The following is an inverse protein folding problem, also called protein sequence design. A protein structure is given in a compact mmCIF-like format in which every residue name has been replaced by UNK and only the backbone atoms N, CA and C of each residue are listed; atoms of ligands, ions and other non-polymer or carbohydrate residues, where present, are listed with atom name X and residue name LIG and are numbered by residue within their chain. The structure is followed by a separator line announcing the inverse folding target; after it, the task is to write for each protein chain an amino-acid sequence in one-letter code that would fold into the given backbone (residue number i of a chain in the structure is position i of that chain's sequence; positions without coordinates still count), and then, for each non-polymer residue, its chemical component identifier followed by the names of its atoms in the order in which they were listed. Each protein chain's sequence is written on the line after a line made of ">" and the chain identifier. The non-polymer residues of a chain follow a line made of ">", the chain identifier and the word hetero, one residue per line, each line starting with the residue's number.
data_IF_118175190515
#
_entry.id   IF_118175190515
#
_cell.length_a   1.000
_cell.length_b   1.000
_cell.length_c   1.000
_cell.angle_alpha   90.00
_cell.angle_beta   90.00
_cell.angle_gamma   90.00
#
_symmetry.space_group_name_H-M   'P 1'
#
loop_
_entity.id
_entity.type
_entity.pdbx_description
1 polymer ?
#
# COMPACT_ATOMS: atom_id res chain seq x y z
N UNK A 1 29.23 -65.29 -8.78
CA UNK A 1 27.70 -64.98 -8.07
C UNK A 1 27.78 -66.18 -8.08
N UNK A 2 27.27 -67.54 -6.81
CA UNK A 2 26.78 -68.43 -6.49
C UNK A 2 25.20 -68.12 -6.56
N UNK A 3 23.86 -69.29 -7.25
CA UNK A 3 23.12 -68.68 -7.56
C UNK A 3 22.10 -68.23 -6.02
N UNK A 4 21.21 -67.79 -6.36
CA UNK A 4 19.97 -67.35 -5.56
C UNK A 4 18.98 -68.72 -5.11
N UNK A 5 19.50 -69.21 -3.82
CA UNK A 5 18.66 -70.60 -3.64
C UNK A 5 17.65 -69.51 -2.73
N UNK A 6 16.48 -69.59 -3.55
CA UNK A 6 15.25 -68.75 -2.65
C UNK A 6 14.84 -68.81 -1.28
N UNK A 7 13.81 -68.28 -0.88
CA UNK A 7 13.02 -68.01 0.85
C UNK A 7 13.09 -69.82 0.85
N UNK A 8 13.27 -69.92 1.81
CA UNK A 8 12.50 -71.32 2.65
C UNK A 8 11.16 -71.53 3.79
N UNK A 9 10.68 -72.09 3.86
CA UNK A 9 9.23 -71.59 4.64
C UNK A 9 9.63 -71.80 6.48
N UNK A 10 8.34 -71.51 6.99
CA UNK A 10 8.87 -71.66 8.00
C UNK A 10 8.96 -73.21 8.88
N UNK A 11 9.19 -74.23 8.21
CA UNK A 11 9.82 -75.34 8.34
C UNK A 11 10.90 -75.52 8.27
N UNK A 12 11.62 -74.74 7.26
CA UNK A 12 13.34 -74.59 6.89
C UNK A 12 12.91 -75.27 5.59
N UNK A 13 12.33 -75.81 4.95
CA UNK A 13 12.03 -76.71 3.69
C UNK A 13 12.18 -75.31 2.58
N UNK A 14 13.07 -75.27 1.44
CA UNK A 14 13.37 -74.67 0.39
C UNK A 14 11.78 -74.51 -0.50
N UNK A 15 11.11 -73.36 -0.35
CA UNK A 15 9.33 -73.12 -0.73
C UNK A 15 9.52 -72.69 -2.00
N UNK A 16 10.96 -72.71 -3.23
CA UNK A 16 11.44 -72.72 -4.43
C UNK A 16 12.01 -73.21 -4.77
N UNK A 17 12.18 -74.67 -5.35
CA UNK A 17 13.49 -74.94 -6.11
C UNK A 17 13.70 -74.66 -7.40
N UNK A 18 14.39 -73.69 -7.43
CA UNK A 18 14.85 -73.13 -9.46
C UNK A 18 15.90 -72.15 -9.12
N UNK A 19 16.71 -72.38 -10.49
CA UNK A 19 17.84 -71.79 -10.51
C UNK A 19 17.36 -70.21 -11.30
N UNK A 20 17.52 -69.14 -11.60
CA UNK A 20 17.55 -67.97 -12.39
C UNK A 20 19.13 -67.55 -12.22
N UNK A 21 19.57 -67.91 -13.94
CA UNK A 21 20.59 -67.07 -14.22
C UNK A 21 20.52 -65.79 -15.04
N UNK A 22 21.50 -65.64 -15.74
CA UNK A 22 21.10 -64.25 -16.55
C UNK A 22 20.59 -64.16 -17.93
N UNK A 23 20.88 -66.02 -18.79
CA UNK A 23 20.49 -65.93 -19.76
C UNK A 23 19.70 -67.67 -19.49
N UNK A 24 19.82 -67.82 -18.00
CA UNK A 24 19.32 -69.84 -18.12
C UNK A 24 18.19 -69.68 -16.65
N UNK A 25 17.10 -70.02 -16.92
CA UNK A 25 15.79 -70.29 -16.03
C UNK A 25 15.88 -72.35 -16.26
N UNK A 26 16.49 -72.64 -15.14
CA UNK A 26 15.78 -74.19 -14.72
C UNK A 26 14.72 -74.43 -13.40
N UNK A 27 13.58 -74.80 -13.69
CA UNK A 27 12.62 -74.66 -12.70
C UNK A 27 11.94 -75.89 -12.63
N UNK A 28 11.90 -76.60 -11.20
CA UNK A 28 10.71 -78.15 -11.53
C UNK A 28 9.59 -77.89 -12.07
N UNK A 29 8.64 -76.85 -12.10
CA UNK A 29 7.55 -77.13 -12.80
C UNK A 29 7.66 -76.34 -14.33
N UNK A 30 8.33 -75.25 -14.56
CA UNK A 30 8.82 -74.43 -15.73
C UNK A 30 10.34 -75.33 -16.82
N UNK A 31 10.66 -76.33 -16.15
CA UNK A 31 11.57 -77.11 -17.13
C UNK A 31 12.84 -75.89 -17.00
N UNK A 32 13.84 -76.47 -18.45
CA UNK A 32 15.04 -75.56 -18.48
C UNK A 32 14.53 -73.98 -19.86
N UNK A 33 15.15 -72.78 -19.34
CA UNK A 33 14.75 -72.23 -20.44
C UNK A 33 15.39 -71.45 -20.45
N UNK A 34 16.21 -71.29 -22.15
CA UNK A 34 17.47 -70.66 -22.30
C UNK A 34 16.30 -69.13 -22.70
N UNK A 35 17.34 -67.94 -22.95
CA UNK A 35 16.95 -66.59 -22.81
C UNK A 35 17.78 -65.71 -23.71
N UNK A 36 17.69 -65.57 -24.89
CA UNK A 36 18.52 -64.46 -25.63
C UNK A 36 17.96 -63.24 -26.03
N UNK A 37 18.47 -61.66 -25.68
CA UNK A 37 17.79 -61.14 -26.28
C UNK A 37 18.95 -59.78 -27.11
N UNK A 38 18.40 -59.21 -27.79
CA UNK A 38 19.40 -57.96 -28.69
C UNK A 38 18.31 -57.11 -29.33
N UNK A 39 19.11 -55.85 -28.72
CA UNK A 39 18.44 -54.52 -28.64
C UNK A 39 19.14 -53.43 -29.65
N UNK A 40 18.85 -52.84 -30.74
CA UNK A 40 19.41 -51.65 -31.87
C UNK A 40 18.47 -50.72 -31.56
N UNK A 41 19.04 -49.81 -30.78
CA UNK A 41 17.88 -48.69 -30.70
C UNK A 41 17.09 -48.96 -30.38
N UNK A 42 15.80 -48.33 -31.53
CA UNK A 42 14.55 -49.04 -31.31
C UNK A 42 13.80 -50.14 -31.03
N UNK A 43 14.81 -50.64 -31.98
CA UNK A 43 14.01 -52.06 -31.96
C UNK A 43 14.83 -53.10 -31.38
N UNK A 44 13.89 -54.46 -30.73
CA UNK A 44 14.70 -55.67 -30.15
C UNK A 44 13.82 -56.80 -30.33
N UNK A 45 14.85 -57.59 -30.62
CA UNK A 45 15.07 -59.17 -30.46
C UNK A 45 14.83 -60.24 -29.34
N UNK A 46 13.68 -60.38 -28.74
CA UNK A 46 14.18 -61.62 -28.22
C UNK A 46 13.27 -63.16 -28.11
N UNK A 47 14.43 -64.18 -28.21
CA UNK A 47 14.32 -65.33 -28.29
C UNK A 47 14.30 -66.29 -26.81
N UNK A 48 13.49 -66.98 -26.73
CA UNK A 48 13.16 -67.67 -25.39
C UNK A 48 12.84 -69.38 -25.81
N UNK A 49 13.36 -70.01 -25.41
CA UNK A 49 13.07 -71.75 -25.80
C UNK A 49 11.77 -71.86 -25.20
N UNK A 50 10.96 -71.57 -24.42
CA UNK A 50 10.15 -71.93 -23.88
C UNK A 50 8.24 -71.11 -24.69
N UNK A 51 9.18 -69.90 -24.56
CA UNK A 51 8.25 -69.12 -24.99
C UNK A 51 8.18 -67.91 -26.93
N UNK A 52 9.25 -68.88 -27.44
CA UNK A 52 9.40 -68.43 -28.57
C UNK A 52 9.74 -67.00 -28.78
N UNK A 53 9.51 -66.48 -30.21
CA UNK A 53 10.49 -65.37 -29.85
C UNK A 53 9.52 -64.25 -30.50
N UNK A 54 10.17 -62.92 -29.80
CA UNK A 54 9.31 -61.51 -29.84
C UNK A 54 10.11 -60.63 -30.21
N UNK A 55 9.48 -59.90 -31.62
CA UNK A 55 9.90 -58.43 -31.97
C UNK A 55 9.94 -57.49 -31.19
N UNK A 56 10.42 -56.50 -30.84
CA UNK A 56 9.53 -55.34 -30.72
C UNK A 56 10.17 -54.14 -30.69
N UNK A 57 9.68 -53.18 -31.50
CA UNK A 57 9.68 -51.41 -31.85
C UNK A 57 9.28 -50.70 -31.32
N UNK A 58 10.09 -49.59 -30.55
CA UNK A 58 9.72 -48.53 -30.21
C UNK A 58 9.33 -47.12 -30.76
N UNK A 59 7.93 -46.80 -31.28
CA UNK A 59 7.68 -46.11 -32.24
C UNK A 59 7.83 -44.61 -31.90
N UNK A 60 8.07 -44.27 -30.24
CA UNK A 60 8.24 -42.88 -29.91
C UNK A 60 8.45 -42.57 -28.32
N UNK A 61 8.60 -41.95 -27.95
CA UNK A 61 8.48 -41.73 -26.34
C UNK A 61 7.10 -41.97 -25.59
N UNK A 62 7.51 -43.69 -24.73
CA UNK A 62 5.77 -43.86 -23.82
C UNK A 62 5.39 -44.98 -24.72
N UNK A 63 5.38 -45.06 -26.28
CA UNK A 63 4.87 -45.97 -27.09
C UNK A 63 5.83 -47.15 -27.75
N UNK A 64 5.52 -48.54 -27.74
CA UNK A 64 6.07 -49.59 -27.90
C UNK A 64 4.61 -50.62 -28.98
N UNK A 65 5.26 -51.19 -30.13
CA UNK A 65 4.50 -52.48 -30.77
C UNK A 65 5.27 -53.40 -30.83
N UNK A 66 4.68 -54.64 -30.51
CA UNK A 66 5.95 -55.97 -30.47
C UNK A 66 4.73 -56.70 -31.22
N UNK A 67 5.46 -57.87 -31.69
CA UNK A 67 4.92 -59.20 -32.14
C UNK A 67 5.52 -59.85 -31.25
N UNK A 68 4.92 -61.13 -30.48
CA UNK A 68 5.61 -62.36 -30.14
C UNK A 68 4.63 -63.46 -30.90
N UNK A 69 5.04 -64.39 -30.81
CA UNK A 69 4.78 -65.68 -32.11
C UNK A 69 3.72 -65.35 -32.53
N UNK A 70 3.39 -64.28 -33.67
CA UNK A 70 2.42 -63.55 -34.33
C UNK A 70 1.80 -62.69 -33.34
N UNK A 71 1.35 -62.59 -32.29
CA UNK A 71 0.57 -62.20 -31.61
C UNK A 71 0.94 -60.33 -31.86
N UNK A 72 -0.01 -59.54 -32.07
CA UNK A 72 0.58 -58.11 -32.59
C UNK A 72 -0.03 -57.59 -30.54
N UNK A 73 0.67 -57.09 -29.95
CA UNK A 73 1.08 -56.08 -29.16
C UNK A 73 1.24 -54.34 -29.58
N UNK A 74 0.28 -53.60 -28.73
CA UNK A 74 0.42 -52.21 -28.87
C UNK A 74 0.09 -51.86 -27.07
N UNK A 75 1.21 -50.80 -27.08
CA UNK A 75 1.59 -50.26 -25.72
C UNK A 75 1.66 -48.84 -25.85
N UNK A 76 1.11 -48.01 -24.70
CA UNK A 76 2.14 -46.85 -24.63
C UNK A 76 0.88 -46.48 -23.32
N UNK A 77 2.29 -45.59 -23.00
CA UNK A 77 1.71 -44.72 -21.51
C UNK A 77 2.30 -43.65 -21.45
N UNK A 78 1.39 -42.50 -21.41
CA UNK A 78 1.29 -41.13 -21.15
C UNK A 78 1.22 -40.49 -20.33
N UNK A 79 1.24 -39.11 -20.19
CA UNK A 79 0.86 -38.19 -18.68
C UNK A 79 1.82 -37.94 -17.81
N UNK A 80 1.94 -36.69 -17.41
CA UNK A 80 2.72 -36.45 -15.97
C UNK A 80 1.87 -35.54 -14.97
N UNK A 81 2.27 -36.00 -13.62
CA UNK A 81 1.65 -36.12 -12.84
C UNK A 81 0.72 -36.91 -12.28
N UNK A 82 -1.20 -36.62 -11.95
CA UNK A 82 -1.56 -37.16 -10.90
C UNK A 82 -2.52 -37.89 -12.32
N UNK A 83 -2.80 -37.23 -13.66
CA UNK A 83 -3.44 -38.15 -14.51
C UNK A 83 -2.77 -38.74 -15.41
N UNK A 84 -2.75 -40.13 -15.51
CA UNK A 84 -2.50 -41.02 -16.91
C UNK A 84 -3.21 -41.84 -17.81
N UNK A 85 -2.65 -41.92 -18.81
CA UNK A 85 -3.35 -42.33 -20.10
C UNK A 85 -2.55 -43.49 -20.62
N UNK A 86 -3.05 -44.85 -20.63
CA UNK A 86 -2.58 -46.00 -20.89
C UNK A 86 -3.53 -46.15 -22.74
N UNK A 87 -2.47 -46.58 -23.44
CA UNK A 87 -2.78 -47.18 -24.83
C UNK A 87 -2.70 -48.62 -25.18
N UNK A 88 -3.86 -49.29 -25.74
CA UNK A 88 -3.31 -50.87 -25.90
C UNK A 88 -3.73 -51.16 -27.09
N UNK A 89 -3.91 -52.69 -27.35
CA UNK A 89 -4.79 -52.83 -28.67
C UNK A 89 -6.07 -52.73 -28.51
N UNK A 90 -6.72 -52.28 -27.41
CA UNK A 90 -8.27 -52.44 -27.37
C UNK A 90 -8.93 -51.08 -26.67
N UNK A 91 -7.37 -50.01 -26.84
CA UNK A 91 -7.87 -48.57 -27.22
C UNK A 91 -7.08 -47.65 -26.07
N UNK A 92 -7.88 -46.72 -25.95
CA UNK A 92 -7.06 -45.62 -24.77
C UNK A 92 -7.78 -45.53 -23.35
N UNK A 93 -6.89 -45.52 -22.03
CA UNK A 93 -7.71 -45.48 -21.20
C UNK A 93 -6.87 -44.74 -20.10
N UNK A 94 -7.63 -43.75 -19.30
CA UNK A 94 -7.23 -42.42 -18.66
C UNK A 94 -7.61 -43.12 -17.34
N UNK A 95 -6.58 -42.66 -15.83
CA UNK A 95 -6.68 -43.21 -14.86
C UNK A 95 -6.37 -41.66 -13.95
N UNK A 96 -6.73 -41.53 -12.67
CA UNK A 96 -6.35 -40.37 -11.75
C UNK A 96 -6.03 -41.23 -10.83
N UNK A 97 -4.34 -40.19 -10.45
CA UNK A 97 -3.70 -41.22 -8.85
C UNK A 97 -4.36 -40.31 -7.69
N UNK A 98 -5.04 -41.26 -6.80
CA UNK A 98 -5.57 -40.22 -5.35
C UNK A 98 -4.26 -40.65 -4.08
N UNK A 99 -4.36 -40.03 -3.36
CA UNK A 99 -3.43 -40.73 -2.00
C UNK A 99 -4.04 -42.43 -1.86
N UNK A 100 -5.20 -42.70 -1.62
CA UNK A 100 -5.65 -43.59 -1.34
C UNK A 100 -5.69 -45.15 -2.43
N UNK A 101 -5.08 -44.31 -3.75
CA UNK A 101 -4.58 -45.32 -5.02
C UNK A 101 -4.75 -44.90 -6.15
N UNK A 102 -5.35 -45.46 -7.56
CA UNK A 102 -5.46 -44.62 -8.63
C UNK A 102 -6.96 -45.15 -8.97
N UNK A 103 -7.82 -44.43 -9.26
CA UNK A 103 -9.47 -44.50 -10.33
C UNK A 103 -9.18 -44.24 -11.71
N UNK A 104 -9.49 -45.58 -12.31
CA UNK A 104 -9.38 -45.57 -13.90
C UNK A 104 -10.86 -45.29 -14.27
N UNK A 105 -10.50 -44.07 -15.04
CA UNK A 105 -12.43 -43.40 -15.58
C UNK A 105 -12.83 -44.67 -16.12
N UNK A 106 -11.61 -44.89 -17.26
CA UNK A 106 -12.64 -45.73 -18.45
C UNK A 106 -13.12 -46.93 -17.97
N UNK A 107 -11.97 -47.44 -16.75
CA UNK A 107 -12.38 -48.80 -16.64
C UNK A 107 -12.51 -49.05 -14.91
N UNK A 108 -13.56 -48.64 -14.31
CA UNK A 108 -13.46 -49.10 -12.91
C UNK A 108 -13.05 -50.10 -12.22
N UNK A 109 -13.18 -51.32 -13.04
CA UNK A 109 -12.85 -52.75 -12.48
C UNK A 109 -11.09 -52.73 -12.83
N UNK A 110 -10.43 -52.09 -13.64
CA UNK A 110 -9.41 -51.74 -13.03
C UNK A 110 -8.29 -50.72 -11.95
N UNK A 111 -9.54 -50.69 -11.12
CA UNK A 111 -9.01 -49.64 -10.18
C UNK A 111 -8.21 -50.32 -8.76
N UNK A 112 -7.69 -49.43 -7.84
CA UNK A 112 -6.87 -49.77 -7.09
C UNK A 112 -6.74 -49.16 -5.90
N UNK A 113 -7.09 -49.24 -4.38
CA UNK A 113 -7.33 -48.94 -3.21
C UNK A 113 -6.31 -49.25 -1.94
N UNK A 114 -5.83 -48.60 -1.52
CA UNK A 114 -5.06 -49.02 0.02
C UNK A 114 -5.96 -48.47 1.22
N UNK A 115 -6.49 -49.16 2.09
CA UNK A 115 -7.12 -48.61 3.24
C UNK A 115 -6.34 -49.57 4.21
N UNK A 116 -6.13 -48.56 5.15
CA UNK A 116 -5.29 -49.57 6.51
C UNK A 116 -4.47 -50.54 5.79
N UNK A 117 -3.82 -50.49 5.09
CA UNK A 117 -2.83 -51.41 5.06
C UNK A 117 -3.11 -52.68 3.67
N UNK A 118 -4.37 -52.60 3.73
CA UNK A 118 -5.29 -53.34 2.58
C UNK A 118 -5.72 -52.75 1.36
N UNK A 119 -4.87 -53.88 0.27
CA UNK A 119 -5.20 -53.38 -0.92
C UNK A 119 -6.29 -54.07 -1.58
N UNK A 120 -7.65 -53.00 -1.71
CA UNK A 120 -9.00 -53.09 -2.77
C UNK A 120 -8.86 -53.23 -3.84
N UNK A 121 -9.15 -54.23 -4.71
CA UNK A 121 -9.01 -53.85 -6.26
C UNK A 121 -10.44 -54.12 -6.72
N UNK A 122 -10.77 -53.33 -7.76
CA UNK A 122 -11.44 -53.76 -8.70
C UNK A 122 -13.09 -52.51 -8.83
N UNK A 123 -14.15 -52.79 -8.84
CA UNK A 123 -15.05 -52.03 -8.68
C UNK A 123 -15.43 -50.89 -7.60
N UNK A 124 -15.28 -51.95 -6.60
CA UNK A 124 -15.33 -51.24 -5.06
C UNK A 124 -13.91 -50.54 -4.82
N UNK A 125 -12.76 -50.48 -5.55
CA UNK A 125 -11.81 -49.57 -5.27
C UNK A 125 -12.50 -48.41 -6.26
N UNK A 126 -12.81 -48.60 -7.09
CA UNK A 126 -13.08 -47.14 -7.66
C UNK A 126 -14.43 -46.50 -7.22
N UNK A 127 -14.97 -46.89 -6.33
CA UNK A 127 -16.23 -45.95 -5.30
C UNK A 127 -15.23 -45.40 -3.75
N UNK A 128 -14.27 -46.25 -3.56
CA UNK A 128 -13.35 -45.54 -2.42
C UNK A 128 -12.76 -44.70 -2.89
N UNK A 129 -11.95 -44.29 -3.84
CA UNK A 129 -11.68 -43.28 -4.28
C UNK A 129 -11.99 -42.21 -4.97
N UNK A 130 -13.56 -42.49 -5.47
CA UNK A 130 -14.14 -41.68 -5.78
C UNK A 130 -15.05 -41.02 -4.63
N UNK A 131 -15.37 -42.02 -3.60
CA UNK A 131 -15.99 -41.09 -2.48
C UNK A 131 -14.61 -40.04 -1.78
N UNK A 132 -13.64 -40.75 -1.51
CA UNK A 132 -12.92 -39.66 -0.89
C UNK A 132 -12.30 -38.50 -2.07
N UNK A 133 -12.60 -38.41 -3.29
CA UNK A 133 -12.12 -37.23 -4.25
C UNK A 133 -13.59 -36.47 -4.07
N UNK A 134 -14.96 -36.94 -3.71
CA UNK A 134 -15.76 -36.24 -3.56
C UNK A 134 -15.57 -35.43 -2.02
N UNK A 135 -15.21 -36.21 -1.03
CA UNK A 135 -14.93 -35.40 0.35
C UNK A 135 -13.63 -34.61 0.34
N UNK A 136 -12.60 -34.76 -0.52
CA UNK A 136 -11.72 -33.81 -0.64
C UNK A 136 -12.09 -32.21 -1.61
N UNK A 137 -13.24 -32.80 -2.60
CA UNK A 137 -13.89 -31.61 -3.43
C UNK A 137 -14.85 -30.78 -2.33
N UNK A 138 -15.66 -31.23 -1.68
CA UNK A 138 -16.59 -30.36 -0.45
C UNK A 138 -15.72 -29.90 0.18
N UNK A 139 -14.57 -30.58 1.25
CA UNK A 139 -13.61 -29.56 1.90
C UNK A 139 -12.87 -28.16 0.92
N UNK A 140 -12.72 -28.61 -0.08
CA UNK A 140 -11.89 -27.84 -0.95
C UNK A 140 -13.35 -26.04 -1.36
N UNK A 141 -14.26 -26.99 -1.45
CA UNK A 141 -15.29 -25.97 -1.83
C UNK A 141 -15.63 -25.25 -0.74
N UNK A 142 -15.77 -25.41 0.42
CA UNK A 142 -16.41 -24.59 1.89
C UNK A 142 -14.88 -23.59 2.03
N UNK A 143 -14.01 -24.35 1.97
CA UNK A 143 -12.38 -23.43 1.60
C UNK A 143 -12.73 -22.30 0.94
N UNK A 144 -13.12 -22.39 -0.55
CA UNK A 144 -12.92 -21.55 -1.31
C UNK A 144 -14.54 -20.69 -0.66
N UNK A 145 -15.81 -20.96 0.04
CA UNK A 145 -16.47 -20.54 -0.01
C UNK A 145 -16.17 -19.60 1.04
N UNK A 146 -15.56 -19.70 2.23
CA UNK A 146 -15.05 -18.98 3.31
C UNK A 146 -14.18 -17.90 3.33
N UNK A 147 -13.29 -18.39 1.92
CA UNK A 147 -12.26 -17.61 1.54
C UNK A 147 -13.42 -16.47 0.52
N UNK A 148 -13.90 -16.45 -0.22
CA UNK A 148 -14.76 -15.23 -0.87
C UNK A 148 -15.83 -14.65 -0.16
N UNK A 149 -15.95 -15.00 1.03
CA UNK A 149 -16.93 -14.33 2.01
C UNK A 149 -16.22 -13.12 2.92
N UNK A 150 -14.41 -13.87 2.99
CA UNK A 150 -13.83 -12.71 3.91
C UNK A 150 -13.11 -11.78 2.39
N UNK A 151 -12.96 -11.85 1.41
CA UNK A 151 -12.98 -11.04 0.43
C UNK A 151 -14.32 -10.16 0.09
N UNK A 152 -14.85 -10.44 0.02
CA UNK A 152 -16.08 -9.46 -0.21
C UNK A 152 -16.29 -8.64 1.62
N UNK A 153 -16.19 -9.51 2.16
CA UNK A 153 -16.14 -8.58 3.67
C UNK A 153 -15.51 -7.16 3.88
N UNK A 154 -14.10 -8.00 3.01
CA UNK A 154 -13.02 -6.59 2.92
C UNK A 154 -13.24 -5.66 2.17
N UNK A 155 -13.52 -5.58 1.08
CA UNK A 155 -14.21 -5.60 -0.57
C UNK A 155 -14.93 -4.30 0.57
N UNK A 156 -16.33 -4.51 0.84
CA UNK A 156 -17.42 -4.11 1.35
C UNK A 156 -16.85 -2.95 2.36
N UNK A 157 -15.86 -3.15 3.79
CA UNK A 157 -15.48 -2.42 4.26
C UNK A 157 -14.38 -1.21 3.31
N UNK A 158 -13.88 -1.80 2.56
CA UNK A 158 -12.78 -0.94 2.00
C UNK A 158 -13.94 -0.04 1.24
N UNK A 159 -15.07 0.04 0.67
CA UNK A 159 -16.25 0.42 0.07
C UNK A 159 -16.85 1.51 0.99
N UNK A 160 -17.17 1.04 2.40
CA UNK A 160 -17.27 2.17 3.20
C UNK A 160 -16.29 3.56 3.13
N UNK A 161 -15.02 2.86 3.94
CA UNK A 161 -14.13 3.73 4.13
C UNK A 161 -13.74 4.73 2.95
N UNK A 162 -13.62 4.38 1.55
CA UNK A 162 -13.41 4.93 0.45
C UNK A 162 -14.64 5.96 0.51
N UNK A 163 -16.13 5.71 0.75
CA UNK A 163 -17.48 6.54 0.75
C UNK A 163 -16.96 7.49 1.92
N UNK A 164 -16.67 7.03 2.80
CA UNK A 164 -16.35 8.50 4.48
C UNK A 164 -15.51 9.67 4.00
N UNK A 165 -14.14 8.84 3.47
CA UNK A 165 -13.47 10.23 2.94
C UNK A 165 -13.78 10.88 2.00
N UNK A 166 -14.40 10.41 0.71
CA UNK A 166 -15.01 10.87 -0.26
C UNK A 166 -16.14 12.40 0.35
N UNK A 167 -17.16 11.60 1.50
CA UNK A 167 -17.81 12.33 1.92
C UNK A 167 -17.40 13.98 2.95
N UNK A 168 -16.14 13.21 3.64
CA UNK A 168 -15.24 14.42 4.51
C UNK A 168 -14.96 15.46 3.57
N UNK A 169 -14.25 14.92 2.05
CA UNK A 169 -13.68 16.17 1.26
C UNK A 169 -14.73 17.09 0.77
N UNK A 170 -15.92 16.40 0.16
CA UNK A 170 -16.34 17.04 0.17
C UNK A 170 -17.26 17.79 0.94
N UNK A 171 -17.31 17.84 2.12
CA UNK A 171 -17.81 18.75 2.83
C UNK A 171 -16.69 19.32 3.40
N UNK A 172 -15.11 19.46 3.49
CA UNK A 172 -14.95 20.69 3.33
C UNK A 172 -15.09 21.45 2.16
N UNK A 173 -14.53 20.81 1.06
CA UNK A 173 -15.08 21.63 -0.04
C UNK A 173 -16.27 22.75 -0.09
N UNK A 174 -17.14 21.80 0.40
CA UNK A 174 -18.49 23.56 0.63
C UNK A 174 -18.63 23.99 1.83
N UNK A 175 -17.53 23.46 3.02
CA UNK A 175 -17.20 24.79 3.64
C UNK A 175 -16.44 25.82 3.25
N UNK A 176 -15.20 25.12 2.89
CA UNK A 176 -14.20 26.19 2.14
C UNK A 176 -14.87 27.05 1.25
N UNK A 177 -15.72 26.55 -0.09
CA UNK A 177 -16.90 27.28 -0.67
C UNK A 177 -17.36 28.59 -0.39
N UNK A 178 -18.32 28.09 0.98
CA UNK A 178 -18.82 28.87 1.67
C UNK A 178 -18.07 29.79 2.48
N UNK A 179 -17.05 29.72 3.23
CA UNK A 179 -15.83 30.67 3.43
C UNK A 179 -15.32 31.41 2.43
N UNK A 180 -15.58 31.29 1.56
CA UNK A 180 -14.47 31.88 0.30
C UNK A 180 -15.58 32.81 -0.04
N UNK A 181 -16.65 32.62 -0.08
CA UNK A 181 -18.05 33.11 -0.70
C UNK A 181 -18.32 34.38 0.80
N UNK A 182 -18.31 33.88 1.59
CA UNK A 182 -18.33 35.31 2.87
C UNK A 182 -16.99 36.36 2.62
N UNK A 183 -15.94 35.40 2.66
CA UNK A 183 -14.50 36.17 2.70
C UNK A 183 -14.59 37.19 1.68
N UNK A 184 -15.24 36.93 0.28
CA UNK A 184 -15.02 37.65 -1.00
C UNK A 184 -16.62 38.64 -0.93
N UNK A 185 -17.31 38.58 -0.09
CA UNK A 185 -18.18 39.40 0.08
C UNK A 185 -17.75 40.42 1.11
N UNK A 186 -16.88 40.22 1.92
CA UNK A 186 -16.02 41.16 3.16
C UNK A 186 -15.14 41.81 2.17
N UNK A 187 -14.41 41.46 1.44
CA UNK A 187 -13.10 41.73 0.85
C UNK A 187 -13.91 43.01 -0.20
N UNK A 188 -14.88 43.01 -1.28
CA UNK A 188 -15.44 43.44 -1.76
C UNK A 188 -15.88 45.19 -0.84
N UNK A 189 -16.73 44.57 0.02
CA UNK A 189 -17.02 45.38 0.84
C UNK A 189 -15.77 46.03 1.38
N UNK A 190 -14.63 45.74 2.04
CA UNK A 190 -13.56 46.63 2.31
C UNK A 190 -12.58 47.14 0.97
N UNK A 191 -12.60 46.44 -0.09
CA UNK A 191 -11.95 47.66 -1.45
C UNK A 191 -13.22 48.54 -1.57
N UNK A 192 -14.47 48.70 -1.72
CA UNK A 192 -15.61 49.41 -1.75
C UNK A 192 -14.95 50.60 -0.55
N UNK A 193 -14.75 50.38 0.52
CA UNK A 193 -14.61 51.69 1.55
C UNK A 193 -12.77 51.39 1.24
N UNK A 194 -11.90 51.42 0.65
CA UNK A 194 -10.97 51.24 0.51
C UNK A 194 -10.22 52.14 -0.86
N UNK A 195 -10.91 52.01 -1.94
CA UNK A 195 -11.12 52.33 -2.79
C UNK A 195 -11.37 54.30 -2.72
N UNK A 196 -11.83 54.32 -1.69
CA UNK A 196 -12.14 55.90 -0.83
C UNK A 196 -11.02 56.50 -0.53
N UNK A 197 -10.15 55.28 0.12
CA UNK A 197 -9.31 56.13 1.09
C UNK A 197 -7.58 56.07 0.95
N UNK A 198 -7.25 55.42 -0.44
CA UNK A 198 -5.63 54.75 -0.54
C UNK A 198 -4.84 56.11 -1.21
N UNK A 199 -5.42 57.28 -1.15
CA UNK A 199 -4.39 58.73 -1.25
C UNK A 199 -4.69 59.94 -0.40
N UNK A 200 -5.92 59.95 0.54
CA UNK A 200 -6.36 61.36 1.10
C UNK A 200 -5.93 60.71 2.52
N UNK A 201 -6.16 60.05 3.44
CA UNK A 201 -6.09 60.00 4.72
C UNK A 201 -4.85 59.32 5.60
N UNK A 202 -3.72 58.74 5.16
CA UNK A 202 -2.17 58.27 5.45
C UNK A 202 -1.43 58.60 4.35
N UNK A 203 -1.15 60.19 3.75
CA UNK A 203 -0.29 60.13 3.21
C UNK A 203 1.05 59.95 3.11
N UNK A 204 1.41 59.89 4.50
CA UNK A 204 3.04 58.98 4.53
C UNK A 204 3.43 58.04 5.42
N UNK A 205 3.99 57.40 5.44
CA UNK A 205 4.72 56.34 6.07
C UNK A 205 4.44 56.91 7.58
N UNK A 206 4.74 57.61 8.32
CA UNK A 206 5.12 57.89 9.76
C UNK A 206 3.45 57.98 9.84
N UNK A 207 2.40 58.25 9.19
CA UNK A 207 1.08 57.87 10.00
C UNK A 207 0.95 56.55 9.41
N UNK A 208 1.09 56.45 8.67
CA UNK A 208 0.96 54.63 8.54
C UNK A 208 1.69 53.62 9.95
N UNK A 209 2.94 53.82 10.17
CA UNK A 209 3.16 53.00 11.00
C UNK A 209 2.98 53.29 12.22
N UNK A 210 2.68 54.97 12.64
CA UNK A 210 1.83 55.18 13.96
C UNK A 210 0.70 54.41 14.13
N UNK A 211 -0.63 54.02 12.70
CA UNK A 211 -1.55 53.22 12.76
C UNK A 211 -1.30 51.72 12.97
N UNK A 212 -0.45 51.25 12.42
CA UNK A 212 0.29 49.85 12.65
C UNK A 212 0.10 49.67 14.33
N UNK A 213 1.17 50.63 14.54
CA UNK A 213 1.52 51.01 16.11
C UNK A 213 0.32 51.02 16.92
N UNK A 214 -0.57 51.77 17.01
CA UNK A 214 -1.51 52.00 17.67
C UNK A 214 -2.50 50.97 17.51
N UNK A 215 -2.90 50.54 16.52
CA UNK A 215 -3.53 49.18 16.35
C UNK A 215 -3.27 47.96 16.89
N UNK A 216 -2.03 47.36 17.08
CA UNK A 216 -1.32 46.65 17.69
C UNK A 216 -1.21 46.94 19.59
N UNK A 217 -0.91 48.06 19.16
CA UNK A 217 -1.35 48.40 21.10
C UNK A 217 -2.11 48.00 21.50
N UNK A 218 -3.56 48.90 20.74
CA UNK A 218 -4.53 48.68 21.76
C UNK A 218 -5.28 47.47 21.61
N UNK A 219 -4.79 46.28 21.15
CA UNK A 219 -5.62 44.78 20.86
C UNK A 219 -4.88 44.32 22.44
N UNK A 220 -3.76 44.99 23.04
CA UNK A 220 -3.48 44.48 24.20
C UNK A 220 -4.63 44.47 25.56
N UNK A 221 -5.59 45.03 24.94
CA UNK A 221 -6.21 45.48 26.39
C UNK A 221 -6.15 46.64 27.80
N UNK A 222 -5.11 47.33 27.15
CA UNK A 222 -4.68 48.81 27.63
C UNK A 222 -5.80 49.68 27.50
N UNK A 223 -5.98 50.75 28.41
CA UNK A 223 -6.77 51.81 28.16
C UNK A 223 -5.51 52.90 27.81
N UNK A 224 -5.53 53.82 26.98
CA UNK A 224 -4.56 54.92 26.44
C UNK A 224 -4.04 55.43 27.37
N UNK A 225 -4.38 55.70 28.23
CA UNK A 225 -3.57 55.87 29.54
C UNK A 225 -2.71 54.79 30.20
N UNK A 226 -2.78 53.74 30.17
CA UNK A 226 -1.88 52.94 30.44
C UNK A 226 -1.10 52.72 29.89
N UNK A 227 -1.30 52.46 28.32
CA UNK A 227 -0.39 52.47 27.37
C UNK A 227 0.48 53.76 27.50
N UNK A 228 0.35 54.85 27.39
CA UNK A 228 1.21 55.98 27.72
C UNK A 228 2.06 56.06 28.98
N UNK A 229 1.39 55.85 29.78
CA UNK A 229 2.12 55.27 31.19
C UNK A 229 3.33 54.40 31.04
N UNK A 230 2.91 53.72 30.10
CA UNK A 230 4.00 52.12 29.71
C UNK A 230 4.65 52.77 28.73
N UNK A 231 4.59 53.57 27.91
CA UNK A 231 5.13 53.57 26.48
C UNK A 231 6.77 55.00 27.39
N UNK A 232 5.85 55.55 28.33
CA UNK A 232 6.53 56.66 28.97
C UNK A 232 7.51 56.29 29.81
N UNK A 233 7.36 55.22 30.82
CA UNK A 233 8.51 54.41 31.79
C UNK A 233 9.44 53.47 30.26
N UNK A 234 8.97 53.00 29.14
CA UNK A 234 9.86 52.27 28.56
C UNK A 234 10.62 53.56 27.66
N UNK A 235 10.07 54.24 27.23
CA UNK A 235 10.97 55.59 26.71
C UNK A 235 12.21 56.33 27.54
N UNK A 236 11.73 56.16 28.63
CA UNK A 236 12.75 56.83 29.49
C UNK A 236 14.32 55.62 29.85
N UNK A 237 14.13 54.36 29.30
CA UNK A 237 15.25 53.57 29.11
C UNK A 237 15.85 53.77 27.77
N UNK A 238 15.15 54.48 26.82
CA UNK A 238 15.77 54.59 25.67
C UNK A 238 16.67 55.32 25.31
N UNK A 239 18.02 55.02 25.03
CA UNK A 239 18.73 56.43 24.81
C UNK A 239 19.27 57.39 23.65
N UNK A 240 17.77 57.62 22.57
CA UNK A 240 17.92 58.21 22.00
C UNK A 240 16.88 59.42 21.96
N UNK A 241 16.70 60.64 21.87
CA UNK A 241 15.44 61.61 22.03
C UNK A 241 14.92 61.25 21.16
N UNK A 242 15.12 60.98 19.40
CA UNK A 242 14.67 60.55 18.36
C UNK A 242 13.91 59.12 18.68
N UNK A 243 13.91 58.21 19.29
CA UNK A 243 13.42 56.70 19.96
C UNK A 243 12.39 57.57 20.37
N UNK A 244 12.52 58.25 21.75
CA UNK A 244 11.36 58.67 23.07
C UNK A 244 10.33 59.28 22.23
N UNK A 245 10.14 59.94 21.51
CA UNK A 245 9.63 60.97 20.85
C UNK A 245 8.86 60.19 19.56
N UNK A 246 9.34 59.30 18.87
CA UNK A 246 8.66 58.23 18.23
C UNK A 246 7.62 57.50 18.88
N UNK A 247 8.29 56.65 20.13
CA UNK A 247 7.27 55.96 20.88
C UNK A 247 6.26 56.19 22.02
N UNK A 248 6.42 57.49 22.21
CA UNK A 248 5.40 58.79 22.55
C UNK A 248 4.05 58.75 21.77
N UNK A 249 5.11 59.32 20.70
CA UNK A 249 3.68 59.57 19.03
C UNK A 249 3.11 58.56 18.60
N UNK A 250 3.23 57.10 19.56
CA UNK A 250 2.46 56.23 18.71
C UNK A 250 1.32 55.60 19.96
N UNK A 251 1.47 56.34 21.62
CA UNK A 251 0.14 56.10 22.18
C UNK A 251 -1.00 57.42 22.08
N UNK A 252 -0.41 58.38 21.15
CA UNK A 252 -1.78 59.20 20.89
C UNK A 252 -2.74 58.69 19.88
N UNK A 253 -4.21 58.42 20.91
CA UNK A 253 -5.31 58.29 19.37
C UNK A 253 -5.13 58.58 18.12
N UNK A 254 -5.27 57.78 17.28
CA UNK A 254 -5.01 58.45 15.56
C UNK A 254 -6.93 58.42 15.21
N UNK A 255 -7.32 59.35 15.19
CA UNK A 255 -8.59 59.78 14.63
C UNK A 255 -8.57 59.10 13.16
N UNK A 256 -9.70 58.25 12.63
CA UNK A 256 -10.23 57.88 10.89
C UNK A 256 -11.24 58.29 10.74
N UNK A 257 -11.63 59.54 10.45
CA UNK A 257 -12.62 59.42 9.68
C UNK A 257 -13.54 60.34 11.39
N UNK A 258 -14.90 59.40 11.81
CA UNK A 258 -15.84 60.18 12.62
C UNK A 258 -15.39 58.64 13.92
N UNK A 259 -14.50 57.76 13.73
CA UNK A 259 -14.43 56.78 14.48
C UNK A 259 -12.97 57.06 15.22
N UNK A 260 -12.55 56.37 16.29
CA UNK A 260 -11.30 56.24 17.29
C UNK A 260 -10.95 54.73 16.94
N UNK A 261 -9.82 54.11 16.95
CA UNK A 261 -9.36 53.06 16.41
C UNK A 261 -9.66 52.43 17.95
N UNK A 262 -9.85 53.03 18.67
CA UNK A 262 -10.37 52.56 20.43
C UNK A 262 -11.71 51.32 20.13
N UNK A 263 -12.70 51.81 19.25
CA UNK A 263 -14.07 51.51 19.46
C UNK A 263 -14.11 50.55 18.04
N UNK A 264 -12.95 50.40 17.35
CA UNK A 264 -13.13 49.26 15.91
C UNK A 264 -12.99 47.93 16.67
N UNK A 265 -13.84 47.21 15.67
CA UNK A 265 -14.13 45.43 16.34
C UNK A 265 -12.81 44.94 15.90
N UNK A 266 -12.25 43.74 15.82
CA UNK A 266 -11.29 43.14 15.50
C UNK A 266 -10.79 42.90 14.16
N UNK A 267 -12.14 42.93 13.42
CA UNK A 267 -12.23 42.38 11.88
C UNK A 267 -11.35 43.93 11.35
N UNK A 268 -12.08 44.80 11.71
CA UNK A 268 -12.08 46.36 11.38
C UNK A 268 -10.48 46.64 11.36
N UNK A 269 -9.96 46.13 12.93
CA UNK A 269 -8.75 46.75 12.91
C UNK A 269 -7.54 45.51 12.14
N UNK A 270 -7.88 44.33 12.07
CA UNK A 270 -7.04 43.64 10.95
C UNK A 270 -6.87 44.17 9.62
N UNK A 271 -8.36 44.22 9.40
CA UNK A 271 -8.52 45.44 8.06
C UNK A 271 -7.64 46.67 7.64
N UNK A 272 -7.90 47.90 8.66
CA UNK A 272 -6.71 48.51 8.78
C UNK A 272 -5.55 48.61 9.23
N UNK A 273 -4.85 47.46 9.84
CA UNK A 273 -3.92 46.93 9.75
C UNK A 273 -2.97 46.48 8.71
N UNK A 274 -3.86 45.74 8.20
CA UNK A 274 -3.40 45.26 6.70
C UNK A 274 -2.95 46.39 5.55
N UNK A 275 -4.25 47.01 5.53
CA UNK A 275 -3.90 47.98 4.45
C UNK A 275 -3.01 48.65 4.69
N UNK A 276 -2.48 50.00 6.12
CA UNK A 276 -1.75 50.35 6.80
C UNK A 276 -0.49 49.95 6.26
N UNK A 277 -0.07 48.26 6.51
CA UNK A 277 1.02 47.35 6.56
C UNK A 277 1.35 47.57 4.95
N UNK A 278 0.50 47.12 3.88
CA UNK A 278 0.37 47.23 2.60
C UNK A 278 1.22 48.39 1.56
N UNK A 279 0.59 49.75 2.13
CA UNK A 279 0.72 50.91 1.72
C UNK A 279 2.02 51.24 2.60
N UNK A 280 2.92 50.69 3.83
CA UNK A 280 3.93 50.91 4.67
C UNK A 280 5.02 50.42 3.79
N UNK A 281 5.13 49.17 3.28
CA UNK A 281 6.16 48.39 2.49
C UNK A 281 5.95 48.30 1.53
N UNK A 282 5.18 49.06 0.59
CA UNK A 282 4.80 49.07 -1.04
C UNK A 282 5.84 50.12 -1.38
N UNK A 283 6.76 49.45 -2.24
CA UNK A 283 8.03 50.29 -3.07
C UNK A 283 9.82 49.96 -1.91
N UNK A 284 9.34 49.49 -0.87
CA UNK A 284 10.38 49.26 -0.19
C UNK A 284 11.10 47.85 -0.39
N UNK A 285 12.66 47.77 -0.14
CA UNK A 285 13.04 46.64 0.00
C UNK A 285 13.15 45.83 1.07
N UNK A 286 13.28 44.11 0.75
CA UNK A 286 13.27 43.02 1.53
C UNK A 286 13.87 43.75 2.89
N UNK A 287 14.43 44.56 3.09
CA UNK A 287 15.49 44.49 4.28
C UNK A 287 14.97 45.35 5.00
N UNK A 288 14.45 46.47 4.62
CA UNK A 288 13.58 47.64 4.96
C UNK A 288 12.26 47.27 5.74
N UNK A 289 11.71 46.34 4.89
CA UNK A 289 10.63 46.01 5.24
C UNK A 289 10.61 44.88 6.40
N UNK A 290 12.02 43.97 6.56
CA UNK A 290 11.83 42.97 7.48
C UNK A 290 12.12 43.44 9.04
N UNK A 291 13.01 44.94 8.98
CA UNK A 291 13.50 46.03 9.65
C UNK A 291 12.04 46.38 10.39
N UNK A 292 11.31 47.06 9.50
CA UNK A 292 10.18 47.85 10.06
C UNK A 292 9.19 46.94 10.90
N UNK A 293 9.75 45.32 10.26
CA UNK A 293 8.32 44.12 10.98
C UNK A 293 9.05 43.63 12.16
N UNK A 294 10.21 43.63 12.74
CA UNK A 294 10.54 43.49 13.86
C UNK A 294 10.79 45.00 14.77
N UNK A 295 11.23 46.03 14.38
CA UNK A 295 10.47 47.01 14.92
C UNK A 295 9.07 47.25 15.66
N UNK A 296 8.01 46.45 14.93
CA UNK A 296 6.92 46.21 15.40
C UNK A 296 6.76 45.00 16.37
N UNK A 297 7.48 44.35 15.93
CA UNK A 297 7.24 42.95 17.14
C UNK A 297 7.64 42.98 18.19
N UNK A 298 8.88 43.68 18.50
CA UNK A 298 9.78 44.61 19.28
C UNK A 298 8.56 45.95 20.05
N UNK A 299 7.79 46.46 19.98
CA UNK A 299 6.88 47.00 20.05
C UNK A 299 5.98 46.48 20.90
N UNK A 300 5.54 45.11 20.31
CA UNK A 300 4.19 44.48 21.23
C UNK A 300 5.58 44.21 22.14
N UNK A 301 6.28 43.67 22.28
CA UNK A 301 7.09 42.80 23.34
C UNK A 301 7.50 44.11 24.67
N UNK A 302 7.58 45.05 24.36
CA UNK A 302 7.90 46.00 24.86
C UNK A 302 6.66 46.85 25.87
N UNK A 303 5.69 46.59 25.53
CA UNK A 303 4.50 46.39 26.54
C UNK A 303 4.11 45.57 27.66
N UNK A 304 3.98 43.88 27.35
CA UNK A 304 3.80 43.08 27.83
C UNK A 304 3.96 41.68 27.14
N UNK A 305 3.76 40.72 27.80
CA UNK A 305 3.56 39.43 26.55
C UNK A 305 2.69 39.50 25.86
N UNK A 306 3.09 38.98 23.94
CA UNK A 306 2.12 39.08 23.31
C UNK A 306 0.63 38.46 23.28
N UNK A 307 -0.26 39.24 23.11
CA UNK A 307 -1.87 38.86 22.88
C UNK A 307 -1.83 38.25 21.82
N UNK A 308 -3.08 37.15 21.91
CA UNK A 308 -3.66 36.44 20.71
C UNK A 308 -3.69 37.41 19.68
N UNK A 309 -4.86 38.72 19.28
CA UNK A 309 -5.15 39.59 19.00
C UNK A 309 -3.57 40.28 18.44
N UNK A 310 -2.67 40.72 19.13
CA UNK A 310 -1.02 40.71 18.24
C UNK A 310 -0.30 39.95 17.46
N UNK A 311 -0.53 39.14 17.61
CA UNK A 311 -0.19 37.50 17.36
C UNK A 311 -1.00 37.18 15.87
N UNK A 312 -2.30 37.85 15.67
CA UNK A 312 -2.85 37.70 14.40
C UNK A 312 -2.49 38.75 13.53
N UNK A 313 -2.58 40.23 14.61
CA UNK A 313 -1.79 41.62 13.42
C UNK A 313 -0.52 41.39 12.80
N UNK A 314 0.61 40.88 13.69
CA UNK A 314 1.96 40.59 13.45
C UNK A 314 2.09 39.96 12.19
N UNK A 315 0.98 38.38 12.05
CA UNK A 315 1.04 37.52 10.99
C UNK A 315 0.44 38.42 9.63
N UNK A 316 -0.68 39.14 10.27
CA UNK A 316 -1.41 39.88 9.12
C UNK A 316 -0.32 40.97 8.50
N UNK A 317 0.57 41.48 8.93
CA UNK A 317 1.59 42.61 8.83
C UNK A 317 2.53 41.57 7.97
N UNK A 318 2.91 40.51 8.67
CA UNK A 318 4.23 40.01 7.99
C UNK A 318 3.59 39.14 6.16
N UNK A 319 2.24 39.01 6.57
CA UNK A 319 1.67 38.76 5.42
C UNK A 319 1.92 40.01 4.31
N UNK A 320 1.61 40.90 4.61
CA UNK A 320 1.66 41.88 3.82
C UNK A 320 3.55 42.47 3.08
N UNK A 321 3.96 42.34 4.08
CA UNK A 321 5.59 41.96 3.84
C UNK A 321 5.90 41.33 3.01
N UNK A 322 4.96 39.95 2.65
CA UNK A 322 5.37 38.83 2.49
C UNK A 322 6.90 38.49 2.81
N UNK A 323 7.00 38.08 4.62
CA UNK A 323 7.71 38.06 5.43
C UNK A 323 7.04 36.25 5.46
N UNK A 324 8.29 34.80 5.69
CA UNK A 324 7.75 33.90 6.06
C UNK A 324 8.58 33.60 7.26
N UNK A 325 8.16 33.60 8.34
CA UNK A 325 8.55 33.28 9.44
C UNK A 325 8.88 31.95 9.89
N UNK A 326 9.93 31.42 9.54
CA UNK A 326 9.89 29.92 9.98
C UNK A 326 10.73 29.77 11.54
N UNK A 327 9.91 29.00 12.35
CA UNK A 327 10.58 28.77 13.62
C UNK A 327 11.55 27.38 13.73
N UNK A 328 12.54 27.69 12.97
CA UNK A 328 13.86 27.32 13.47
C UNK A 328 13.74 26.54 14.74
N UNK A 329 12.85 25.25 15.48
CA UNK A 329 13.38 25.03 16.14
C UNK A 329 14.89 24.46 16.78
N UNK A 330 15.08 25.05 17.59
CA UNK A 330 16.57 25.01 18.09
C UNK A 330 16.89 23.42 18.45
N UNK A 331 17.42 22.82 17.44
CA UNK A 331 17.80 21.25 17.42
C UNK A 331 18.72 20.68 16.57
N UNK A 332 18.32 21.38 15.20
CA UNK A 332 18.81 20.96 14.08
C UNK A 332 19.11 21.83 12.82
N UNK A 333 20.35 22.67 12.69
CA UNK A 333 20.51 23.92 11.87
C UNK A 333 21.13 22.98 10.11
N UNK A 334 20.31 22.87 9.21
CA UNK A 334 20.42 22.83 7.83
C UNK A 334 20.09 24.06 7.45
N UNK A 335 20.87 24.05 6.01
CA UNK A 335 20.91 25.32 5.36
C UNK A 335 19.63 24.98 4.20
N UNK A 336 18.82 25.78 4.16
CA UNK A 336 18.01 25.68 2.69
C UNK A 336 17.57 26.67 2.07
N UNK A 337 18.38 26.75 1.07
CA UNK A 337 18.31 27.84 -0.09
C UNK A 337 17.35 29.04 0.13
N UNK A 338 17.54 30.10 -0.58
CA UNK A 338 16.85 30.74 -0.18
C UNK A 338 16.04 31.05 -1.99
N UNK A 339 15.06 30.56 -1.94
CA UNK A 339 14.21 30.38 -3.52
C UNK A 339 13.67 31.98 -4.09
N UNK A 340 14.40 32.70 -4.81
CA UNK A 340 14.22 33.71 -5.47
C UNK A 340 13.47 33.68 -6.24
N UNK A 341 12.65 34.26 -7.15
CA UNK A 341 11.19 33.57 -7.88
C UNK A 341 11.18 33.07 -9.13
#
# INVERSE_FOLDING_TARGET
>A
MLGNLGNKDRRGRQARIGHHGRKLRVSRTGGVSLRHAVRTGRIGLSANTSRGLRLSSALGRGTQVASQNGRFILRGRYGKGPVKFNLSKSGLSASLASDVGRLNLTNPGRSSAKLFGVQVRGRKAASINAGMLAATAVVALIKMAVVLLVVTAKALAWLVAAATESAQALLARWQTARSNKAFGAHYAELEAFTGGLDSALLPDDASRLRLIGHLLLNCGRFDSDQLKSRLQERGASLRSKRQRAELTALADPIELGSETTANMDLDRRQTWCLLAARGLFHGKDSETVLELFLALDDLCLAVDDRTEAQEDLLALIAEAGRIRLSVQHAGEVSASEIQDP
#
